data_IF_420733945156
#
_entry.id   IF_420733945156
#
_cell.length_a   1.000
_cell.length_b   1.000
_cell.length_c   1.000
_cell.angle_alpha   90.00
_cell.angle_beta   90.00
_cell.angle_gamma   90.00
#
_symmetry.space_group_name_H-M   'P 1'
#
loop_
_entity.id
_entity.type
_entity.pdbx_description
1 polymer ?
#
# COMPACT_ATOMS: atom_id res chain seq x y z
N UNK A 1 23.66 -15.32 -13.02
CA UNK A 1 22.93 -14.28 -14.42
C UNK A 1 21.48 -14.43 -13.78
N UNK A 2 21.08 -13.23 -13.83
CA UNK A 2 19.86 -12.81 -13.23
C UNK A 2 18.80 -12.95 -14.19
N UNK A 3 17.77 -14.09 -13.99
CA UNK A 3 16.82 -14.19 -14.82
C UNK A 3 15.68 -14.07 -13.41
N UNK A 4 15.42 -12.72 -13.06
CA UNK A 4 13.98 -12.32 -12.57
C UNK A 4 13.58 -12.14 -13.91
N UNK A 5 12.27 -13.52 -13.26
CA UNK A 5 11.12 -13.31 -14.73
C UNK A 5 9.93 -12.46 -15.14
N UNK A 6 10.40 -12.69 -16.91
CA UNK A 6 10.10 -11.16 -17.17
C UNK A 6 8.21 -11.54 -17.27
N UNK A 7 7.60 -12.10 -16.78
CA UNK A 7 6.21 -12.27 -16.75
C UNK A 7 5.82 -12.56 -15.37
N UNK A 8 5.81 -11.51 -14.52
CA UNK A 8 5.35 -11.19 -13.14
C UNK A 8 4.06 -11.00 -13.50
N UNK A 9 3.10 -11.73 -13.98
CA UNK A 9 1.75 -11.87 -13.78
C UNK A 9 1.55 -11.06 -12.80
N UNK A 10 1.02 -9.93 -11.84
CA UNK A 10 0.17 -9.04 -11.19
C UNK A 10 -0.40 -10.61 -10.46
N UNK A 11 0.62 -10.71 -9.76
CA UNK A 11 0.07 -11.20 -7.83
C UNK A 11 -1.56 -10.26 -7.86
N UNK A 12 -2.65 -10.62 -7.82
CA UNK A 12 -3.97 -10.52 -8.05
C UNK A 12 -4.14 -8.98 -7.21
N UNK A 13 -2.77 -8.13 -6.25
CA UNK A 13 -3.27 -7.29 -5.75
C UNK A 13 -3.07 -5.62 -6.36
N UNK A 14 -4.08 -5.52 -5.98
CA UNK A 14 -4.15 -3.64 -6.96
C UNK A 14 -3.37 -2.85 -6.68
N UNK A 15 -2.79 -3.14 -5.38
CA UNK A 15 -2.20 -1.67 -4.33
C UNK A 15 -0.64 -2.74 -4.23
N UNK A 16 0.39 -1.65 -4.09
CA UNK A 16 1.99 -2.43 -3.35
C UNK A 16 2.12 -0.95 -3.07
N UNK A 17 2.86 -1.23 -1.96
CA UNK A 17 3.67 0.10 -1.34
C UNK A 17 5.12 -0.26 -0.84
N UNK A 18 6.21 0.59 -1.14
CA UNK A 18 7.43 0.81 -0.84
C UNK A 18 7.89 1.46 0.64
N UNK A 19 9.04 0.91 1.29
CA UNK A 19 9.64 2.30 2.13
C UNK A 19 10.74 2.34 1.68
N UNK A 20 11.18 3.56 1.68
CA UNK A 20 12.43 4.34 1.48
C UNK A 20 13.61 4.57 2.53
N UNK A 21 14.52 4.58 2.45
CA UNK A 21 15.78 4.77 3.81
C UNK A 21 14.91 6.34 4.32
N UNK A 22 14.50 7.06 3.82
CA UNK A 22 13.94 8.36 4.93
C UNK A 22 12.90 8.26 5.53
N UNK A 23 12.21 6.77 5.44
CA UNK A 23 10.82 6.34 6.34
C UNK A 23 9.66 6.85 5.70
N UNK A 24 9.72 6.89 4.03
CA UNK A 24 8.64 7.37 3.45
C UNK A 24 8.16 6.35 2.62
N UNK A 25 6.59 6.59 2.88
CA UNK A 25 6.14 5.54 2.00
C UNK A 25 5.73 5.53 0.77
N UNK A 26 6.00 5.19 -0.29
CA UNK A 26 4.98 5.43 -1.58
C UNK A 26 4.18 4.40 -1.77
N UNK A 27 3.18 4.43 -2.44
CA UNK A 27 1.60 3.85 -2.41
C UNK A 27 1.75 3.87 -4.06
N UNK A 28 1.75 2.50 -4.32
CA UNK A 28 1.35 2.63 -6.29
C UNK A 28 0.16 1.54 -6.16
N UNK A 29 -0.24 1.89 -7.41
CA UNK A 29 -1.70 1.11 -7.61
C UNK A 29 -1.37 0.83 -9.91
N UNK A 30 -2.01 -0.29 -9.61
CA UNK A 30 -0.97 -1.01 -11.35
C UNK A 30 0.17 -0.63 -11.72
N UNK A 31 1.11 0.15 -10.49
CA UNK A 31 2.45 0.16 -11.17
C UNK A 31 2.75 1.53 -11.35
N UNK A 32 2.00 2.13 -11.25
CA UNK A 32 1.69 3.56 -10.75
C UNK A 32 1.47 4.63 -9.38
N UNK A 33 2.86 5.31 -8.82
CA UNK A 33 2.85 6.10 -7.61
C UNK A 33 1.37 6.71 -8.12
N UNK A 34 0.40 6.57 -6.55
CA UNK A 34 -0.66 7.69 -6.96
C UNK A 34 -0.60 8.17 -5.28
N UNK A 35 0.19 7.74 -4.22
CA UNK A 35 0.36 8.23 -3.08
C UNK A 35 1.67 8.17 -2.48
N UNK A 36 2.30 9.35 -1.57
CA UNK A 36 3.52 9.75 -0.82
C UNK A 36 2.89 10.29 0.57
N UNK A 37 3.64 8.89 1.59
CA UNK A 37 3.37 9.35 2.86
C UNK A 37 4.41 9.63 3.82
N UNK A 38 4.82 10.56 4.47
CA UNK A 38 5.70 10.98 4.71
C UNK A 38 5.54 11.30 6.93
N UNK A 39 6.66 11.31 7.47
CA UNK A 39 6.67 11.57 8.79
C UNK A 39 5.73 10.61 9.34
N UNK A 40 4.85 11.05 10.56
CA UNK A 40 3.75 10.55 11.26
C UNK A 40 2.48 9.82 10.60
N UNK A 41 2.23 10.01 8.98
CA UNK A 41 1.38 10.10 8.46
C UNK A 41 1.96 7.99 7.76
N UNK A 42 3.26 8.50 7.39
CA UNK A 42 4.41 6.69 6.76
C UNK A 42 3.77 6.26 8.05
N UNK A 43 4.24 6.31 9.67
CA UNK A 43 4.23 5.72 10.40
C UNK A 43 2.87 5.23 11.18
N UNK A 44 2.20 5.85 10.77
CA UNK A 44 0.61 5.32 10.91
C UNK A 44 0.50 4.12 10.32
N UNK A 45 0.83 4.28 8.95
CA UNK A 45 0.28 3.68 7.70
C UNK A 45 0.97 2.47 8.19
N UNK A 46 2.44 2.45 8.50
CA UNK A 46 3.65 1.05 8.76
C UNK A 46 2.68 0.20 9.68
N UNK A 47 2.59 1.31 10.84
CA UNK A 47 2.04 0.52 11.95
C UNK A 47 0.35 -0.30 11.60
N UNK A 48 -0.07 0.24 10.93
CA UNK A 48 -1.43 -0.26 10.87
C UNK A 48 -1.35 -1.63 9.41
N UNK A 49 -0.64 -1.61 8.68
CA UNK A 49 0.37 -2.70 7.33
C UNK A 49 1.04 -3.73 8.58
N UNK A 50 1.74 -3.70 9.15
CA UNK A 50 2.47 -4.41 10.16
C UNK A 50 0.99 -5.27 11.19
N UNK A 51 0.12 -4.87 11.34
CA UNK A 51 -0.94 -5.48 11.98
C UNK A 51 -2.20 -5.85 10.95
N UNK A 52 -2.20 -5.99 10.19
CA UNK A 52 -2.48 -6.65 9.04
C UNK A 52 -2.67 -8.19 9.11
N UNK A 53 -3.36 -8.90 9.40
CA UNK A 53 -2.99 -10.36 9.20
C UNK A 53 -3.15 -11.12 7.90
N UNK A 54 -3.69 -10.77 6.88
CA UNK A 54 -3.52 -11.06 5.45
C UNK A 54 -3.40 -9.77 4.35
N UNK A 55 -2.80 -10.25 2.99
CA UNK A 55 -3.18 -9.49 2.11
C UNK A 55 -4.14 -8.90 1.68
N UNK A 56 -5.53 -9.08 1.79
CA UNK A 56 -6.36 -8.43 1.58
C UNK A 56 -6.80 -6.80 2.49
N UNK A 57 -6.35 -7.18 4.07
CA UNK A 57 -6.44 -6.34 5.01
C UNK A 57 -5.49 -5.21 4.47
N UNK A 58 -4.49 -5.28 4.05
CA UNK A 58 -3.11 -4.79 3.51
C UNK A 58 -3.65 -3.35 2.34
N UNK A 59 -4.80 -4.66 1.55
CA UNK A 59 -4.85 -3.86 0.02
C UNK A 59 -6.21 -2.74 0.69
N UNK A 60 -6.67 -3.31 1.59
CA UNK A 60 -8.10 -2.18 2.10
C UNK A 60 -6.78 -1.09 2.91
N UNK A 61 -6.45 -0.88 3.52
CA UNK A 61 -5.24 -0.26 4.29
C UNK A 61 -4.89 1.13 3.62
N UNK A 62 -4.20 -0.10 1.95
CA UNK A 62 -3.83 0.90 1.00
C UNK A 62 -4.87 1.46 0.26
N UNK A 63 -5.97 1.17 0.02
CA UNK A 63 -7.37 1.75 -0.43
C UNK A 63 -8.06 3.17 0.11
N UNK A 64 -7.85 2.57 1.43
CA UNK A 64 -8.65 3.73 2.17
C UNK A 64 -7.14 5.30 2.45
N UNK A 65 -5.95 4.61 2.76
CA UNK A 65 -4.83 5.91 2.69
C UNK A 65 -5.20 6.77 1.58
N UNK A 66 -5.20 6.05 0.35
CA UNK A 66 -4.79 6.56 -1.01
C UNK A 66 -5.99 7.58 -1.46
N UNK A 67 -7.54 7.43 -0.21
CA UNK A 67 -8.47 8.85 -0.75
C UNK A 67 -9.71 8.10 -1.43
N UNK A 68 -8.87 6.57 -2.39
CA UNK A 68 -10.17 6.07 -3.29
C UNK A 68 -11.69 5.39 -2.50
N UNK A 69 -11.34 5.22 -1.74
CA UNK A 69 -12.25 4.42 -0.64
C UNK A 69 -12.91 4.81 0.34
N UNK A 70 -13.05 6.08 0.85
CA UNK A 70 -13.30 7.60 1.55
C UNK A 70 -14.73 7.47 2.00
N UNK A 71 -15.59 6.74 1.14
CA UNK A 71 -17.05 7.00 1.50
C UNK A 71 -17.96 5.72 1.94
N UNK A 72 -17.02 5.21 2.65
CA UNK A 72 -18.02 4.05 3.70
C UNK A 72 -17.10 3.80 4.82
N UNK A 73 -17.37 3.99 6.09
CA UNK A 73 -17.29 3.14 7.28
C UNK A 73 -17.33 4.20 8.30
N UNK A 74 -18.34 5.39 8.11
CA UNK A 74 -18.82 6.41 9.33
C UNK A 74 -20.07 6.02 9.95
N UNK A 75 -20.20 5.61 10.90
CA UNK A 75 -21.24 4.88 11.23
C UNK A 75 -21.30 3.53 11.47
N UNK A 76 -21.37 2.54 12.37
CA UNK A 76 -21.91 3.24 13.87
C UNK A 76 -20.99 2.25 14.60
#
# INVERSE_FOLDING_TARGET
MKNTDRRNRLDDMMFHYRVTKNNIVLIEYYGKQISVLKGNDAEKFLNKINHAHNDTEKQLIMAKVTGNFKRGNERH
#
